data_IF_446956815978
#
_entry.id   IF_446956815978
#
_cell.length_a   1.000
_cell.length_b   1.000
_cell.length_c   1.000
_cell.angle_alpha   90.00
_cell.angle_beta   90.00
_cell.angle_gamma   90.00
#
_symmetry.space_group_name_H-M   'P 1'
#
loop_
_entity.id
_entity.type
_entity.pdbx_description
1 polymer ?
#
# COMPACT_ATOMS: atom_id res chain seq x y z
N UNK A 1 1.73 19.05 -6.82
CA UNK A 1 1.03 17.80 -6.65
C UNK A 1 1.51 17.08 -5.29
N UNK A 2 0.97 16.52 -4.90
CA UNK A 2 1.63 15.44 -3.46
C UNK A 2 2.50 13.65 -4.30
N UNK A 3 2.83 13.74 -5.18
CA UNK A 3 3.39 12.77 -5.96
C UNK A 3 4.94 13.01 -5.86
N UNK A 4 5.26 13.88 -5.07
CA UNK A 4 6.91 13.83 -5.28
C UNK A 4 6.80 12.95 -3.44
N UNK A 5 6.59 11.79 -3.78
CA UNK A 5 6.62 10.81 -2.02
C UNK A 5 7.37 9.45 -3.15
N UNK A 6 8.24 9.01 -2.00
CA UNK A 6 9.10 7.66 -2.17
C UNK A 6 7.83 6.52 -2.17
N UNK A 7 6.80 6.45 -1.48
CA UNK A 7 5.90 5.81 -1.70
C UNK A 7 4.61 5.88 -1.74
N UNK A 8 3.72 4.99 -2.81
CA UNK A 8 2.11 4.95 -2.56
C UNK A 8 1.51 3.33 -1.59
N UNK A 9 0.71 3.07 -1.28
CA UNK A 9 -0.12 2.50 -0.49
C UNK A 9 -1.75 2.85 -0.86
N UNK A 10 -1.96 1.71 -1.64
CA UNK A 10 -3.56 1.95 -2.38
C UNK A 10 -4.35 0.89 -0.97
N UNK A 11 -5.61 1.74 -0.50
CA UNK A 11 -6.06 0.32 0.05
C UNK A 11 -7.19 0.01 -0.02
N UNK A 12 -7.47 -0.98 0.40
CA UNK A 12 -9.05 -1.45 -0.22
C UNK A 12 -9.72 -2.31 0.55
N UNK A 13 -11.15 -2.53 0.44
CA UNK A 13 -11.61 -3.50 1.46
C UNK A 13 -12.56 -4.44 1.06
N UNK A 14 -13.00 -5.64 1.51
CA UNK A 14 -13.99 -6.32 0.96
C UNK A 14 -15.29 -5.70 -0.12
N UNK A 15 -15.41 -5.98 -0.58
CA UNK A 15 -16.95 -5.88 -1.46
C UNK A 15 -18.09 -7.00 -0.96
N UNK A 16 -19.23 -6.16 -2.15
CA UNK A 16 -20.73 -6.78 -1.97
C UNK A 16 -20.43 -8.55 -2.18
N UNK A 17 -19.33 -9.04 -2.27
CA UNK A 17 -19.45 -10.67 -2.68
C UNK A 17 -18.72 -11.33 -1.49
N UNK A 18 -18.14 -10.46 -0.02
CA UNK A 18 -17.63 -10.63 0.82
C UNK A 18 -18.82 -11.66 1.49
N UNK A 19 -18.42 -12.68 2.19
CA UNK A 19 -18.93 -13.98 2.69
C UNK A 19 -20.12 -15.15 1.55
N UNK A 20 -19.68 -14.81 0.32
CA UNK A 20 -20.18 -15.55 -0.50
C UNK A 20 -19.20 -16.60 -1.02
N UNK A 21 -19.99 -17.61 -1.39
CA UNK A 21 -18.79 -18.93 -1.91
C UNK A 21 -16.94 -18.48 -2.81
N UNK A 22 -16.18 -18.73 -1.90
CA UNK A 22 -14.89 -18.16 -2.80
C UNK A 22 -14.61 -16.84 -2.34
N UNK A 23 -15.23 -15.84 -1.68
CA UNK A 23 -14.98 -14.62 -1.55
C UNK A 23 -15.17 -14.34 0.53
N UNK A 24 -13.68 -15.03 1.05
CA UNK A 24 -13.46 -14.38 2.41
C UNK A 24 -12.32 -13.44 2.46
N UNK A 25 -11.87 -13.69 3.41
CA UNK A 25 -11.05 -12.31 3.92
C UNK A 25 -9.17 -12.84 3.29
N UNK A 26 -9.13 -13.99 2.94
CA UNK A 26 -8.34 -14.58 2.10
C UNK A 26 -8.28 -14.16 0.57
N UNK A 27 -9.22 -14.01 0.14
CA UNK A 27 -9.56 -13.56 -0.84
C UNK A 27 -8.87 -12.16 -1.43
N UNK A 28 -9.16 -11.67 -0.74
CA UNK A 28 -9.18 -10.16 -0.47
C UNK A 28 -7.51 -10.15 0.06
N UNK A 29 -7.21 -10.49 0.50
CA UNK A 29 -6.17 -10.22 1.18
C UNK A 29 -4.95 -10.95 -0.27
N UNK A 30 -5.15 -11.88 -0.73
CA UNK A 30 -4.25 -12.27 -2.10
C UNK A 30 -4.62 -11.58 -2.95
N UNK A 31 -5.77 -10.51 -3.21
CA UNK A 31 -5.91 -10.07 -4.21
C UNK A 31 -6.69 -8.96 -3.99
N UNK A 32 -6.00 -7.24 -3.33
CA UNK A 32 -6.46 -6.61 -2.76
C UNK A 32 -6.91 -5.73 -3.99
N UNK A 33 -6.81 -5.30 -5.25
CA UNK A 33 -7.03 -4.69 -6.31
C UNK A 33 -8.75 -5.36 -6.65
N UNK A 34 -9.19 -6.92 -6.39
CA UNK A 34 -10.67 -6.72 -6.60
C UNK A 34 -11.22 -6.21 -5.40
N UNK A 35 -11.34 -5.50 -4.28
CA UNK A 35 -12.02 -5.20 -3.43
C UNK A 35 -12.15 -3.56 -3.67
N UNK A 36 -13.28 -3.16 -2.86
CA UNK A 36 -13.62 -1.24 -3.12
C UNK A 36 -12.25 -0.94 -2.60
N UNK A 37 -12.04 0.01 -3.87
CA UNK A 37 -10.92 1.00 -3.35
C UNK A 37 -11.15 1.91 -2.48
N UNK A 38 -10.58 2.06 -0.88
CA UNK A 38 -10.97 2.36 0.19
C UNK A 38 -10.27 4.14 0.33
N UNK A 39 -8.67 3.87 0.17
CA UNK A 39 -7.97 5.06 0.09
C UNK A 39 -6.63 4.90 -0.95
N UNK A 40 -6.02 6.59 -0.97
CA UNK A 40 -4.67 5.99 -1.71
C UNK A 40 -3.92 7.34 -1.11
N UNK A 41 -2.95 6.61 -0.27
CA UNK A 41 -1.70 7.06 0.54
C UNK A 41 -0.55 7.60 0.07
N UNK A 42 -0.06 8.91 -0.36
CA UNK A 42 1.19 8.71 -0.24
C UNK A 42 2.50 9.35 0.88
N UNK A 43 3.17 8.40 0.64
CA UNK A 43 4.22 8.85 1.91
C UNK A 43 6.22 8.69 1.42
N UNK A 44 6.49 9.44 2.67
CA UNK A 44 8.22 9.12 2.33
C UNK A 44 8.97 7.76 3.67
N UNK A 45 7.71 7.17 4.85
CA UNK A 45 7.90 6.43 5.62
C UNK A 45 6.59 5.76 6.01
N UNK A 46 6.49 5.09 6.96
CA UNK A 46 5.68 4.56 7.38
C UNK A 46 4.73 5.51 7.76
N UNK A 47 5.03 6.17 9.03
CA UNK A 47 4.43 7.20 9.77
C UNK A 47 3.27 8.22 9.00
N UNK A 48 3.94 8.92 7.64
CA UNK A 48 3.00 9.51 6.63
C UNK A 48 2.06 8.40 6.01
N UNK A 49 2.55 7.21 5.84
CA UNK A 49 1.90 6.15 5.44
C UNK A 49 0.05 6.07 6.14
N UNK A 50 0.31 5.93 7.86
CA UNK A 50 -0.44 5.59 8.41
C UNK A 50 -1.63 6.58 8.38
N UNK A 51 -1.05 7.58 8.12
CA UNK A 51 -2.69 8.55 8.33
C UNK A 51 -3.56 8.78 6.86
N UNK A 52 -4.57 8.45 6.94
CA UNK A 52 -5.38 8.26 6.21
C UNK A 52 -6.14 9.22 5.73
N UNK A 53 -7.02 9.14 4.64
CA UNK A 53 -7.19 10.64 3.81
C UNK A 53 -8.64 11.08 4.66
N UNK A 54 -9.22 10.02 5.91
CA UNK A 54 -10.61 10.83 5.96
C UNK A 54 -10.24 10.61 7.95
N UNK A 55 -8.64 10.37 8.02
CA UNK A 55 -8.27 10.75 9.91
C UNK A 55 -8.62 9.08 10.63
N UNK A 56 -9.51 8.16 9.74
CA UNK A 56 -9.30 6.74 10.46
C UNK A 56 -8.72 5.88 10.17
N UNK A 57 -8.48 4.62 11.19
CA UNK A 57 -7.37 3.95 11.11
C UNK A 57 -7.74 3.24 9.45
N UNK A 58 -6.81 2.66 8.83
CA UNK A 58 -6.70 1.75 7.40
C UNK A 58 -6.27 0.67 8.03
N UNK A 59 -6.04 0.15 9.03
CA UNK A 59 -5.83 -1.11 10.09
C UNK A 59 -6.56 -2.26 9.74
N UNK A 60 -6.35 -3.50 8.98
CA UNK A 60 -7.60 -4.77 9.05
C UNK A 60 -7.96 -4.66 7.65
N UNK A 61 -7.69 -3.89 6.72
CA UNK A 61 -8.22 -3.49 5.16
C UNK A 61 -6.90 -4.15 4.86
N UNK A 62 -6.80 -4.26 3.30
CA UNK A 62 -6.10 -4.75 2.41
C UNK A 62 -5.75 -3.50 1.84
N UNK A 63 -4.11 -4.17 1.22
CA UNK A 63 -3.00 -2.90 0.62
C UNK A 63 -2.74 -3.44 -0.96
N UNK A 64 -2.01 -2.69 -1.67
CA UNK A 64 -0.84 -2.68 -2.44
C UNK A 64 -0.16 -1.70 -1.77
N UNK A 65 1.37 -1.57 -1.90
CA UNK A 65 2.50 -0.83 -1.76
C UNK A 65 3.05 -0.73 -2.85
N UNK A 66 3.60 0.09 -3.45
CA UNK A 66 4.37 0.75 -4.51
C UNK A 66 5.55 1.41 -4.33
N UNK A 67 6.68 0.95 -4.22
CA UNK A 67 7.89 2.00 -4.55
C UNK A 67 7.89 2.79 -5.85
N UNK A 68 7.82 4.58 -5.68
CA UNK A 68 7.94 5.32 -6.46
C UNK A 68 9.13 5.42 -7.02
N UNK A 69 9.19 5.70 -8.61
CA UNK A 69 10.43 6.03 -9.42
C UNK A 69 10.11 6.79 -10.86
N UNK A 70 10.90 8.24 -10.36
CA UNK A 70 11.12 8.88 -11.65
C UNK A 70 12.43 8.28 -12.50
N UNK A 71 11.99 8.58 -14.06
CA UNK A 71 12.33 8.44 -14.95
C UNK A 71 13.00 9.60 -15.33
N UNK A 72 14.19 9.51 -16.12
CA UNK A 72 14.79 10.66 -16.95
C UNK A 72 14.03 11.75 -17.20
N UNK A 73 12.89 11.84 -17.81
CA UNK A 73 11.89 12.46 -18.49
C UNK A 73 10.78 12.89 -17.33
N UNK A 74 11.40 12.69 -15.89
CA UNK A 74 10.82 13.45 -14.67
C UNK A 74 8.83 12.81 -14.83
N UNK A 75 9.16 11.49 -15.71
CA UNK A 75 7.58 10.52 -15.03
C UNK A 75 7.98 9.72 -14.12
N UNK A 76 6.72 9.80 -13.00
CA UNK A 76 6.61 8.83 -11.99
C UNK A 76 6.00 7.35 -12.11
N UNK A 77 6.45 6.38 -11.83
CA UNK A 77 6.20 5.32 -12.55
C UNK A 77 6.09 4.26 -10.73
N UNK A 78 5.58 3.13 -10.34
CA UNK A 78 5.46 2.39 -9.42
C UNK A 78 6.22 1.40 -9.61
N UNK A 79 7.16 0.70 -8.61
CA UNK A 79 6.84 -0.70 -8.53
C UNK A 79 6.57 -1.08 -7.62
N UNK A 80 5.45 -2.62 -7.32
CA UNK A 80 5.01 -2.99 -6.28
C UNK A 80 5.97 -3.75 -5.83
N UNK A 81 5.71 -3.43 -4.47
CA UNK A 81 6.72 -4.12 -3.55
C UNK A 81 5.89 -5.30 -2.43
N UNK A 82 4.79 -4.40 -1.99
CA UNK A 82 4.38 -5.48 -0.92
C UNK A 82 2.84 -5.45 -1.24
N UNK A 83 1.89 -6.19 -1.03
CA UNK A 83 0.67 -6.31 -0.30
C UNK A 83 0.04 -7.54 0.89
N UNK A 84 -1.37 -7.57 0.62
CA UNK A 84 -1.96 -8.15 2.06
C UNK A 84 -2.88 -7.20 2.58
N UNK A 85 -3.11 -8.18 4.34
CA UNK A 85 -3.94 -7.19 5.01
C UNK A 85 -2.72 -6.34 5.26
N UNK A 86 -3.62 -5.19 5.81
CA UNK A 86 -2.83 -3.98 6.27
C UNK A 86 -2.29 -4.27 7.87
N UNK A 87 -1.47 -5.11 8.03
CA UNK A 87 -0.23 -4.93 9.58
C UNK A 87 0.94 -4.11 9.06
N UNK A 88 1.09 -3.06 9.99
CA UNK A 88 1.43 -1.42 9.92
C UNK A 88 3.47 -2.59 10.49
N UNK A 89 3.15 -3.39 11.23
CA UNK A 89 4.92 -3.82 11.03
C UNK A 89 5.07 -4.42 9.82
N UNK A 90 4.46 -5.26 9.14
CA UNK A 90 4.64 -6.30 8.14
C UNK A 90 5.00 -5.24 7.16
N UNK A 91 4.39 -4.10 7.11
CA UNK A 91 4.31 -2.84 6.34
C UNK A 91 5.81 -2.33 6.41
N UNK A 92 6.07 -1.81 7.88
CA UNK A 92 7.87 -1.37 7.97
C UNK A 92 8.27 -2.45 8.02
N UNK A 93 9.08 -3.50 7.46
CA UNK A 93 9.73 -4.63 7.40
C UNK A 93 9.67 -4.61 5.32
N UNK A 94 8.79 -4.55 5.33
CA UNK A 94 8.80 -4.62 3.24
C UNK A 94 9.54 -3.12 3.17
N UNK A 95 9.20 -1.82 3.67
CA UNK A 95 10.01 -0.60 3.95
C UNK A 95 11.11 -1.00 3.83
N UNK A 96 11.50 -1.04 4.84
CA UNK A 96 13.00 -1.32 5.34
C UNK A 96 13.41 -2.25 4.58
N UNK A 97 13.31 -3.98 3.79
CA UNK A 97 13.77 -4.19 3.08
C UNK A 97 14.11 -3.42 1.19
N UNK A 98 13.35 -3.02 1.25
CA UNK A 98 12.97 -2.75 -0.54
C UNK A 98 15.03 -1.11 -0.28
N UNK A 99 14.51 0.01 1.09
CA UNK A 99 15.87 0.65 1.10
C UNK A 99 16.95 0.11 1.43
N UNK A 100 17.34 -1.04 2.22
CA UNK A 100 18.69 -1.76 2.63
C UNK A 100 18.55 -2.36 0.93
N UNK A 101 18.06 -2.89 -0.21
CA UNK A 101 18.21 -3.23 -1.50
C UNK A 101 18.91 -1.73 -2.18
N UNK A 102 18.36 -0.91 -1.88
CA UNK A 102 19.07 0.25 -2.42
C UNK A 102 20.33 1.09 -2.13
N UNK A 103 20.40 0.54 -0.72
CA UNK A 103 21.59 1.22 -0.67
C UNK A 103 21.25 2.13 0.48
N UNK A 104 20.44 2.96 0.54
CA UNK A 104 19.55 3.94 1.33
C UNK A 104 19.56 3.34 2.85
N UNK A 105 20.39 3.27 3.88
CA UNK A 105 19.94 3.38 4.77
C UNK A 105 19.80 4.77 5.61
N UNK A 106 18.82 4.10 6.59
CA UNK A 106 18.16 5.38 7.29
C UNK A 106 19.51 6.14 8.19
#
# INVERSE_FOLDING_TARGET
>A
MKIDKKYVMIVTAEDERYGTAGYGLDFFANSPAEGILNDIVYGDDLDELMVSSDGESNEGLFYLLYRMKKNESGISTGIKIGSGTVDWSAIEEEILLEEKKRGEKK
#
